data_IF_642208743015
#
_entry.id   IF_642208743015
#
_cell.length_a   1.000
_cell.length_b   1.000
_cell.length_c   1.000
_cell.angle_alpha   90.00
_cell.angle_beta   90.00
_cell.angle_gamma   90.00
#
_symmetry.space_group_name_H-M   'P 1'
#
loop_
_entity.id
_entity.type
_entity.pdbx_description
1 polymer ?
#
# COMPACT_ATOMS: atom_id res chain seq x y z
N UNK A 1 -6.00 1.07 21.82
CA UNK A 1 -4.38 0.56 21.59
C UNK A 1 -3.67 -0.03 22.72
N UNK A 2 -3.45 1.19 23.94
CA UNK A 2 -3.17 1.63 25.18
C UNK A 2 -3.57 1.04 26.23
N UNK A 3 -4.93 0.48 25.92
CA UNK A 3 -5.32 -0.38 27.01
C UNK A 3 -5.04 -1.93 26.96
N UNK A 4 -4.10 -2.72 25.67
CA UNK A 4 -4.15 -3.88 25.32
C UNK A 4 -2.68 -4.23 26.19
N UNK A 5 -1.69 -3.33 26.95
CA UNK A 5 -0.18 -3.33 27.54
C UNK A 5 0.55 -3.61 26.49
N UNK A 6 0.40 -3.59 25.23
CA UNK A 6 1.23 -3.22 23.99
C UNK A 6 1.65 -1.72 24.36
N UNK A 7 3.00 -1.59 24.84
CA UNK A 7 3.58 -0.25 24.74
C UNK A 7 3.52 0.36 22.96
N UNK A 8 3.49 2.17 23.68
CA UNK A 8 3.29 3.03 22.05
C UNK A 8 4.07 2.69 21.09
N UNK A 9 5.40 2.78 21.62
CA UNK A 9 6.30 2.18 21.20
C UNK A 9 6.15 0.73 20.42
N UNK A 10 5.77 -0.25 21.18
CA UNK A 10 5.59 -1.38 20.21
C UNK A 10 4.81 -1.85 18.78
N UNK A 11 3.45 -0.57 19.36
CA UNK A 11 2.27 -0.44 18.04
C UNK A 11 3.22 0.14 16.78
N UNK A 12 3.62 1.48 17.02
CA UNK A 12 4.28 2.23 16.51
C UNK A 12 5.30 1.70 15.26
N UNK A 13 6.25 0.33 16.25
CA UNK A 13 7.06 -0.65 15.17
C UNK A 13 6.36 -1.39 14.44
N UNK A 14 5.13 -2.20 14.55
CA UNK A 14 4.67 -2.81 13.89
C UNK A 14 4.42 -2.30 12.74
N UNK A 15 3.61 -0.84 12.91
CA UNK A 15 3.26 -0.25 12.35
C UNK A 15 4.26 -0.03 10.52
N UNK A 16 5.20 0.41 11.34
CA UNK A 16 6.14 0.96 10.72
C UNK A 16 6.85 -0.23 9.74
N UNK A 17 6.91 -1.67 10.60
CA UNK A 17 7.72 -2.93 9.86
C UNK A 17 6.33 -3.42 8.41
N UNK A 18 5.48 -2.95 8.86
CA UNK A 18 4.21 -3.37 7.93
C UNK A 18 4.43 -2.78 6.87
N UNK A 19 4.55 -1.20 6.88
CA UNK A 19 4.67 -0.32 6.01
C UNK A 19 6.09 -0.60 4.95
N UNK A 20 7.29 -0.82 5.75
CA UNK A 20 8.54 -1.22 5.52
C UNK A 20 8.43 -2.84 4.47
N UNK A 21 7.68 -3.40 5.00
CA UNK A 21 7.86 -4.79 3.92
C UNK A 21 6.84 -4.69 2.58
N UNK A 22 5.51 -3.98 2.54
CA UNK A 22 4.76 -3.36 1.76
C UNK A 22 4.81 -2.94 0.17
N UNK A 23 6.19 -1.84 1.32
CA UNK A 23 6.70 -0.52 -0.17
C UNK A 23 7.79 -1.98 -0.35
N UNK A 24 8.73 -2.71 0.06
CA UNK A 24 9.56 -3.33 -0.38
C UNK A 24 9.46 -4.50 -1.57
N UNK A 25 7.74 -4.92 -0.92
CA UNK A 25 7.24 -5.99 -2.06
C UNK A 25 7.17 -5.28 -3.39
N UNK A 26 6.73 -3.71 -2.99
CA UNK A 26 6.10 -3.23 -4.47
C UNK A 26 7.64 -2.84 -5.37
N UNK A 27 8.78 -1.99 -4.43
CA UNK A 27 9.71 -1.61 -5.36
C UNK A 27 10.24 -3.10 -6.13
N UNK A 28 10.44 -4.34 -4.91
CA UNK A 28 11.09 -5.62 -5.97
C UNK A 28 10.04 -6.27 -7.07
N UNK A 29 8.42 -5.79 -6.48
CA UNK A 29 8.05 -6.62 -7.66
C UNK A 29 7.49 -6.30 -8.94
N UNK A 30 7.66 -4.78 -8.91
CA UNK A 30 6.98 -3.90 -10.04
C UNK A 30 8.23 -4.26 -11.39
N UNK A 31 9.57 -3.96 -10.89
CA UNK A 31 10.40 -4.27 -11.83
C UNK A 31 10.68 -5.53 -12.49
N UNK A 32 10.42 -6.69 -11.57
CA UNK A 32 9.94 -7.90 -12.14
C UNK A 32 8.98 -8.39 -13.30
N UNK A 33 7.87 -7.37 -12.65
CA UNK A 33 6.91 -7.39 -13.25
C UNK A 33 7.07 -6.61 -14.88
N UNK A 34 7.88 -5.47 -15.21
CA UNK A 34 8.40 -4.90 -16.34
C UNK A 34 9.24 -5.50 -16.91
N UNK A 35 9.75 -6.64 -16.63
CA UNK A 35 11.08 -7.02 -16.91
C UNK A 35 9.88 -8.43 -17.94
N UNK A 36 9.31 -9.07 -17.33
CA UNK A 36 8.77 -10.20 -17.72
C UNK A 36 7.48 -10.39 -19.09
N UNK A 37 6.77 -8.80 -18.69
CA UNK A 37 5.73 -8.61 -19.28
C UNK A 37 5.82 -7.32 -20.84
N UNK A 38 6.76 -6.69 -20.42
CA UNK A 38 7.13 -5.52 -21.16
C UNK A 38 6.22 -4.38 -20.36
N UNK A 39 6.94 -2.67 -20.78
CA UNK A 39 6.22 -1.71 -20.74
C UNK A 39 5.18 -1.21 -21.75
N UNK A 40 5.28 -2.10 -22.73
CA UNK A 40 4.33 -1.49 -23.79
C UNK A 40 2.74 -2.53 -23.63
N UNK A 41 2.75 -3.57 -22.86
CA UNK A 41 2.00 -4.50 -22.57
C UNK A 41 0.95 -3.70 -21.46
N UNK A 42 1.58 -3.50 -20.51
CA UNK A 42 0.99 -2.85 -19.17
C UNK A 42 0.46 -1.19 -18.63
N UNK A 43 0.84 -0.79 -20.31
CA UNK A 43 0.04 0.56 -19.72
C UNK A 43 -0.76 0.82 -21.17
N UNK A 44 -2.36 0.75 -20.48
CA UNK A 44 -3.26 1.31 -21.39
C UNK A 44 -2.63 2.91 -21.95
N UNK A 45 -2.85 2.88 -23.56
CA UNK A 45 -2.40 3.89 -24.09
C UNK A 45 -3.50 5.09 -24.24
N UNK A 46 -5.06 5.07 -23.41
CA UNK A 46 -5.82 5.56 -24.20
C UNK A 46 -6.08 6.29 -22.21
N UNK A 47 -5.23 6.60 -21.17
CA UNK A 47 -5.53 6.81 -19.77
C UNK A 47 -4.74 8.02 -19.84
N UNK A 48 -4.83 9.13 -20.60
CA UNK A 48 -4.24 10.20 -20.24
C UNK A 48 -4.78 11.31 -18.85
N UNK A 49 -3.59 12.04 -18.35
CA UNK A 49 -4.00 12.27 -16.97
C UNK A 49 -3.59 13.81 -17.00
N UNK A 50 -4.86 14.53 -17.00
CA UNK A 50 -4.63 15.68 -16.83
C UNK A 50 -4.18 16.23 -15.12
N UNK A 51 -2.85 16.63 -14.37
CA UNK A 51 -2.60 16.63 -13.36
C UNK A 51 -1.72 18.17 -12.63
N UNK A 52 -2.11 19.26 -12.45
CA UNK A 52 -1.83 20.67 -12.26
C UNK A 52 -1.58 20.95 -13.33
N UNK A 53 -2.86 21.22 -14.82
CA UNK A 53 -2.78 21.44 -16.04
C UNK A 53 -1.78 20.85 -17.03
N UNK A 54 -0.86 19.80 -16.17
CA UNK A 54 0.31 19.48 -16.85
C UNK A 54 -0.71 17.60 -18.37
N UNK A 55 -0.66 17.19 -19.16
CA UNK A 55 -1.24 16.09 -19.47
C UNK A 55 0.18 15.28 -19.62
N UNK A 56 -0.33 14.31 -18.37
CA UNK A 56 0.74 13.11 -18.34
C UNK A 56 0.25 11.88 -18.99
N UNK A 57 1.53 11.00 -19.46
CA UNK A 57 0.57 10.08 -19.82
C UNK A 57 0.33 8.75 -18.79
N UNK A 58 0.22 7.93 -19.09
CA UNK A 58 -0.05 6.69 -17.57
C UNK A 58 1.77 6.64 -17.50
N UNK A 59 2.15 5.59 -18.15
CA UNK A 59 3.64 5.73 -17.89
C UNK A 59 4.96 6.32 -17.06
N UNK A 60 4.01 8.02 -17.41
CA UNK A 60 4.67 9.17 -16.85
C UNK A 60 4.22 8.85 -15.74
N UNK A 61 3.02 9.48 -15.26
CA UNK A 61 2.52 8.90 -13.64
C UNK A 61 3.12 8.01 -13.16
N UNK A 62 3.23 6.99 -13.59
CA UNK A 62 3.37 5.87 -13.04
C UNK A 62 5.16 5.60 -12.70
N UNK A 63 6.14 6.15 -13.15
CA UNK A 63 7.33 6.19 -12.78
C UNK A 63 7.66 7.45 -11.87
N UNK A 64 6.73 8.64 -11.89
CA UNK A 64 6.94 9.33 -10.50
C UNK A 64 6.66 9.02 -9.91
N UNK A 65 5.10 7.61 -9.51
CA UNK A 65 4.48 6.86 -8.07
C UNK A 65 5.41 5.82 -7.56
N UNK A 66 6.37 5.23 -8.99
CA UNK A 66 7.15 4.60 -8.59
C UNK A 66 8.87 5.01 -8.13
N UNK A 67 8.77 6.06 -8.30
CA UNK A 67 10.08 7.21 -7.41
C UNK A 67 9.41 7.22 -6.27
N UNK A 68 8.50 8.08 -6.19
CA UNK A 68 7.48 8.29 -4.81
C UNK A 68 7.68 6.67 -3.96
N UNK A 69 7.66 5.76 -4.20
CA UNK A 69 7.44 4.68 -3.59
C UNK A 69 8.49 4.29 -2.95
N UNK A 70 9.99 4.04 -4.30
CA UNK A 70 11.18 4.13 -3.71
C UNK A 70 11.92 5.30 -2.92
N UNK A 71 11.68 6.40 -3.16
CA UNK A 71 12.09 7.36 -1.99
C UNK A 71 11.42 7.27 -0.87
N UNK A 72 9.75 6.84 -0.19
CA UNK A 72 9.72 6.50 0.97
C UNK A 72 10.11 5.34 1.42
N UNK A 73 10.32 4.50 0.80
CA UNK A 73 11.63 2.89 1.15
C UNK A 73 12.34 3.80 1.29
N UNK A 74 13.20 4.42 0.78
CA UNK A 74 14.28 4.81 1.25
C UNK A 74 14.19 5.39 2.29
N UNK A 75 13.60 6.02 2.76
CA UNK A 75 13.71 7.56 3.66
C UNK A 75 12.63 6.26 4.90
N UNK A 76 12.61 5.23 4.95
CA UNK A 76 12.01 4.65 5.88
C UNK A 76 12.96 3.75 6.27
N UNK A 77 13.85 3.19 5.52
CA UNK A 77 14.65 2.20 4.95
C UNK A 77 16.19 3.05 6.34
N UNK A 78 16.41 4.25 5.97
CA UNK A 78 17.38 5.09 6.49
C UNK A 78 16.51 5.37 7.81
N UNK A 79 15.68 6.06 8.10
CA UNK A 79 14.95 6.42 9.46
C UNK A 79 14.86 5.41 10.41
N UNK A 80 14.90 3.58 9.48
CA UNK A 80 14.80 2.78 11.07
C UNK A 80 16.19 1.80 11.31
N UNK A 81 16.49 2.04 9.62
CA UNK A 81 17.80 0.86 9.72
C UNK A 81 19.23 1.21 10.25
N UNK A 82 19.08 2.23 9.42
CA UNK A 82 20.30 3.15 9.66
C UNK A 82 20.44 4.56 10.33
N UNK A 83 20.06 5.03 10.46
CA UNK A 83 19.97 6.07 11.50
C UNK A 83 18.78 7.09 11.46
N UNK A 84 17.84 6.08 13.24
CA UNK A 84 17.13 6.96 13.59
C UNK A 84 16.86 8.23 14.39
N UNK A 85 18.07 8.73 14.54
CA UNK A 85 18.76 10.17 15.04
C UNK A 85 18.50 11.00 14.09
N UNK A 86 19.49 10.83 13.08
CA UNK A 86 19.17 11.84 11.81
C UNK A 86 17.99 11.96 11.40
N UNK A 87 17.03 11.10 11.25
CA UNK A 87 15.43 11.35 11.12
C UNK A 87 14.65 11.89 12.22
N UNK A 88 14.62 11.44 12.83
CA UNK A 88 14.17 12.54 13.97
C UNK A 88 14.77 14.06 13.57
N UNK A 89 15.65 14.24 13.67
CA UNK A 89 16.32 15.50 12.97
C UNK A 89 15.90 15.80 11.99
N UNK A 90 15.44 15.08 10.82
CA UNK A 90 14.87 15.36 9.62
C UNK A 90 13.22 16.02 9.71
N UNK A 91 12.41 15.15 10.83
CA UNK A 91 11.02 15.31 11.17
C UNK A 91 11.05 16.81 11.83
N UNK A 92 11.94 16.76 12.92
CA UNK A 92 11.95 17.98 13.43
C UNK A 92 12.20 19.20 12.85
N UNK A 93 13.21 19.10 12.02
CA UNK A 93 13.11 20.23 11.02
C UNK A 93 11.86 20.69 10.07
N UNK A 94 11.62 19.94 9.83
CA UNK A 94 10.46 19.93 9.22
C UNK A 94 8.88 21.10 10.05
N UNK A 95 8.94 20.14 11.22
CA UNK A 95 8.23 20.72 12.02
C UNK A 95 8.74 22.25 12.55
N UNK A 96 9.78 22.46 12.15
CA UNK A 96 9.90 24.09 12.29
C UNK A 96 9.54 25.31 11.37
N UNK A 97 9.03 24.72 10.56
CA UNK A 97 7.86 25.44 9.63
C UNK A 97 6.78 26.42 10.26
N UNK A 98 6.28 27.17 10.31
CA UNK A 98 5.27 28.57 11.18
C UNK A 98 3.94 27.90 10.80
N UNK A 99 3.58 27.18 9.75
CA UNK A 99 2.18 26.28 10.05
C UNK A 99 1.88 25.24 10.44
N UNK A 100 3.50 24.34 10.49
CA UNK A 100 3.83 23.14 10.92
C UNK A 100 4.10 23.17 12.31
N UNK A 101 4.23 24.58 13.26
CA UNK A 101 4.77 24.32 14.47
C UNK A 101 3.82 23.93 15.38
N UNK A 102 2.58 23.89 15.65
CA UNK A 102 1.01 23.63 16.24
C UNK A 102 1.35 21.95 16.60
N UNK A 103 1.90 21.30 15.55
CA UNK A 103 1.83 19.80 15.69
C UNK A 103 3.62 19.26 16.40
N UNK A 104 4.32 20.13 16.59
CA UNK A 104 6.23 19.65 16.93
C UNK A 104 5.73 18.53 18.00
N UNK A 105 4.83 18.77 18.66
CA UNK A 105 5.02 17.91 20.46
C UNK A 105 4.58 16.37 19.65
N UNK A 106 3.66 16.62 18.86
CA UNK A 106 3.51 15.22 18.42
C UNK A 106 4.71 14.88 17.47
N UNK A 107 5.49 15.25 16.45
CA UNK A 107 6.51 15.39 16.03
C UNK A 107 7.46 14.44 16.86
N UNK A 108 7.76 15.20 18.03
CA UNK A 108 9.02 14.59 18.70
C UNK A 108 8.66 13.75 19.60
N UNK A 109 7.27 12.95 19.85
CA UNK A 109 7.18 11.85 19.88
C UNK A 109 7.29 10.90 19.21
N UNK A 110 6.77 11.23 17.67
CA UNK A 110 6.87 9.72 16.95
C UNK A 110 8.13 9.86 16.70
N UNK A 111 9.37 11.01 16.67
CA UNK A 111 10.83 10.89 16.92
C UNK A 111 11.17 9.78 17.81
N UNK A 112 10.34 10.00 18.94
CA UNK A 112 11.67 9.16 20.19
C UNK A 112 11.10 7.42 19.87
N UNK A 113 9.61 7.71 19.04
CA UNK A 113 8.79 6.09 18.55
C UNK A 113 10.19 5.50 17.60
N UNK A 114 10.24 6.52 17.03
CA UNK A 114 10.91 5.77 16.08
C UNK A 114 12.73 5.58 16.70
N UNK A 115 12.94 6.10 17.15
CA UNK A 115 14.15 5.46 17.82
C UNK A 115 14.35 3.84 18.78
N UNK A 116 13.12 4.37 19.38
CA UNK A 116 13.02 3.26 20.07
C UNK A 116 12.12 1.40 19.42
N UNK A 117 11.73 2.05 18.41
CA UNK A 117 11.37 0.79 17.32
C UNK A 117 12.40 0.33 16.39
N UNK A 118 13.66 1.00 16.22
CA UNK A 118 15.04 0.89 15.45
C UNK A 118 15.31 0.01 16.16
N UNK A 119 15.55 0.34 17.81
CA UNK A 119 16.62 -0.17 18.44
C UNK A 119 15.86 -1.57 18.56
N UNK A 120 14.23 -1.82 18.57
CA UNK A 120 13.82 -3.35 18.86
C UNK A 120 13.99 -3.76 17.50
N UNK A 121 13.72 -3.41 16.74
CA UNK A 121 13.95 -3.99 15.06
C UNK A 121 14.72 -4.46 14.64
N UNK A 122 16.35 -3.66 15.08
CA UNK A 122 17.76 -4.06 14.89
C UNK A 122 17.92 -5.52 16.04
N UNK A 123 17.37 -5.78 17.01
CA UNK A 123 17.79 -6.77 17.74
C UNK A 123 16.83 -8.55 17.05
N UNK A 124 15.92 -7.94 16.19
CA UNK A 124 14.98 -8.92 15.51
C UNK A 124 16.12 -10.14 14.79
N UNK A 125 15.98 -11.14 14.87
CA UNK A 125 16.69 -12.14 13.41
C UNK A 125 16.31 -12.32 12.27
N UNK A 126 17.32 -12.40 11.68
CA UNK A 126 17.51 -12.60 9.69
C UNK A 126 16.52 -13.33 9.49
N UNK A 127 15.97 -14.36 10.41
CA UNK A 127 14.69 -15.08 9.90
C UNK A 127 12.98 -14.57 10.52
N UNK A 128 13.33 -13.77 11.27
CA UNK A 128 12.03 -12.67 11.63
C UNK A 128 11.89 -11.58 10.01
N UNK A 129 13.06 -11.15 9.52
CA UNK A 129 12.65 -10.38 8.42
C UNK A 129 12.31 -11.43 7.39
N UNK A 130 13.29 -12.53 6.59
CA UNK A 130 12.44 -13.21 5.83
C UNK A 130 11.01 -13.80 5.90
N UNK A 131 10.57 -14.53 7.27
CA UNK A 131 9.67 -14.53 7.26
C UNK A 131 8.27 -13.27 7.33
N UNK A 132 8.64 -12.55 7.49
CA UNK A 132 7.82 -11.21 7.44
C UNK A 132 7.87 -10.79 6.03
N UNK A 133 8.30 -10.28 5.17
CA UNK A 133 8.59 -10.50 4.10
C UNK A 133 7.81 -11.41 3.05
N UNK A 134 7.93 -12.61 2.95
CA UNK A 134 7.58 -14.02 2.45
C UNK A 134 5.84 -13.92 3.19
N UNK A 135 6.01 -13.53 4.23
CA UNK A 135 3.94 -13.29 4.42
C UNK A 135 3.27 -12.42 4.05
N UNK A 136 4.50 -10.91 3.58
CA UNK A 136 3.88 -9.95 3.29
C UNK A 136 3.50 -10.03 1.86
N UNK A 137 4.05 -10.52 1.00
CA UNK A 137 4.68 -11.08 -0.44
C UNK A 137 3.79 -12.22 -0.49
N UNK A 138 3.14 -13.26 -0.02
CA UNK A 138 1.92 -13.93 -0.36
C UNK A 138 1.02 -12.94 -0.05
N UNK A 139 0.71 -12.21 0.88
CA UNK A 139 -0.25 -11.75 1.20
C UNK A 139 -0.89 -10.44 -0.13
N UNK A 140 -0.11 -10.08 -0.34
CA UNK A 140 -0.17 -8.97 -1.31
C UNK A 140 -0.42 -9.96 -2.54
N UNK A 141 0.53 -10.82 -3.22
CA UNK A 141 0.13 -11.55 -4.09
C UNK A 141 -1.26 -12.09 -4.03
N UNK A 142 -1.54 -12.89 -3.00
CA UNK A 142 -3.21 -13.40 -3.04
C UNK A 142 -3.96 -12.30 -3.26
N UNK A 143 -4.16 -11.07 -2.38
CA UNK A 143 -4.47 -9.81 -2.86
C UNK A 143 -4.87 -9.46 -4.03
N UNK A 144 -4.10 -9.78 -5.02
CA UNK A 144 -4.06 -9.28 -6.43
C UNK A 144 -4.36 -10.58 -7.79
N UNK A 145 -4.53 -11.71 -6.92
CA UNK A 145 -4.76 -12.59 -7.51
C UNK A 145 -6.01 -13.14 -7.40
N UNK A 146 -6.62 -12.12 -6.21
CA UNK A 146 -8.55 -12.34 -6.20
C UNK A 146 -9.30 -11.46 -7.72
N UNK A 147 -9.06 -10.58 -8.15
CA UNK A 147 -9.01 -10.13 -9.53
C UNK A 147 -9.11 -11.06 -10.56
N UNK A 148 -8.11 -11.69 -10.90
CA UNK A 148 -7.39 -12.98 -11.89
C UNK A 148 -8.26 -14.15 -12.05
N UNK A 149 -8.85 -14.50 -10.43
CA UNK A 149 -10.03 -15.31 -10.27
C UNK A 149 -11.47 -14.80 -10.57
N UNK A 150 -11.58 -13.92 -10.25
CA UNK A 150 -13.06 -13.08 -10.30
C UNK A 150 -12.98 -12.86 -11.85
N UNK A 151 -11.85 -12.72 -12.50
CA UNK A 151 -12.21 -12.81 -14.05
C UNK A 151 -12.29 -13.92 -14.47
N UNK A 152 -11.48 -14.66 -14.39
CA UNK A 152 -11.79 -16.54 -14.82
C UNK A 152 -12.66 -17.35 -14.20
N UNK A 153 -13.60 -16.53 -13.53
CA UNK A 153 -14.77 -16.75 -12.98
C UNK A 153 -15.97 -16.56 -13.97
N UNK A 154 -15.84 -16.07 -14.89
CA UNK A 154 -17.14 -15.59 -16.06
C UNK A 154 -16.27 -15.50 -17.86
N UNK A 155 -14.99 -15.60 -17.36
CA UNK A 155 -14.48 -15.45 -18.92
C UNK A 155 -13.01 -16.61 -18.98
N UNK A 156 -12.69 -17.28 -19.48
CA UNK A 156 -11.06 -18.08 -19.67
C UNK A 156 -10.25 -16.92 -19.98
N UNK A 157 -9.14 -16.79 -19.41
CA UNK A 157 -8.08 -16.09 -19.33
C UNK A 157 -7.24 -16.80 -19.79
N UNK A 158 -5.85 -16.68 -20.67
CA UNK A 158 -4.61 -17.08 -21.09
C UNK A 158 -3.21 -16.26 -20.57
N UNK A 159 -3.23 -14.72 -20.67
CA UNK A 159 -2.55 -13.94 -19.84
C UNK A 159 -2.71 -13.25 -18.07
N UNK A 160 -2.84 -14.64 -17.61
CA UNK A 160 -3.29 -14.36 -15.80
C UNK A 160 -1.33 -13.32 -15.24
N UNK A 161 -0.48 -13.10 -15.80
CA UNK A 161 0.38 -12.56 -15.13
C UNK A 161 0.56 -10.92 -15.73
N UNK A 162 -0.56 -10.33 -17.05
CA UNK A 162 -0.41 -9.23 -17.15
C UNK A 162 -1.76 -8.55 -16.28
N UNK A 163 -2.40 -9.39 -16.12
CA UNK A 163 -3.51 -9.20 -15.68
C UNK A 163 -3.07 -8.68 -13.82
N UNK A 164 -2.23 -9.63 -13.66
CA UNK A 164 -1.51 -9.37 -12.15
C UNK A 164 -0.44 -8.21 -12.42
N UNK A 165 0.34 -7.77 -13.47
CA UNK A 165 0.76 -6.41 -13.53
C UNK A 165 0.69 -5.28 -13.54
N UNK A 166 -1.01 -5.35 -14.68
CA UNK A 166 -1.66 -4.61 -14.47
C UNK A 166 -2.14 -3.52 -13.68
N UNK A 167 -2.49 -4.93 -12.66
CA UNK A 167 -2.97 -4.41 -11.37
C UNK A 167 -2.12 -3.42 -10.23
N UNK A 168 -0.56 -4.29 -10.43
CA UNK A 168 0.37 -3.28 -9.85
C UNK A 168 0.75 -2.14 -10.14
N UNK A 169 0.82 -2.12 -11.69
CA UNK A 169 0.71 -0.24 -12.15
C UNK A 169 -0.23 0.27 -12.15
N UNK A 170 -1.65 0.05 -11.73
CA UNK A 170 -2.72 0.32 -11.40
C UNK A 170 -2.65 0.80 -9.65
N UNK A 171 -2.17 0.51 -9.08
CA UNK A 171 -1.91 0.60 -7.83
C UNK A 171 -0.92 1.65 -7.23
N UNK A 172 0.02 1.58 -8.19
CA UNK A 172 1.45 2.54 -8.43
C UNK A 172 0.52 4.12 -8.15
N UNK A 173 -0.01 4.10 -9.62
CA UNK A 173 -0.67 5.57 -10.15
C UNK A 173 -1.76 5.82 -9.03
N UNK A 174 -2.45 4.89 -8.71
CA UNK A 174 -3.65 5.52 -7.44
C UNK A 174 -2.42 5.94 -5.98
N UNK A 175 -1.84 5.12 -5.71
CA UNK A 175 -1.42 6.12 -5.06
C UNK A 175 -1.01 7.41 -4.62
N UNK A 176 -0.49 8.16 -5.91
CA UNK A 176 -0.20 9.54 -6.41
C UNK A 176 -1.36 10.30 -6.39
N UNK A 177 -2.73 9.43 -7.03
CA UNK A 177 -3.57 10.22 -7.50
C UNK A 177 -4.74 10.93 -6.44
N UNK A 178 -5.07 12.32 -6.22
CA UNK A 178 -5.71 13.23 -5.50
C UNK A 178 -7.18 12.55 -5.40
N UNK A 179 -7.61 11.55 -5.98
CA UNK A 179 -8.81 11.77 -5.87
C UNK A 179 -9.22 10.77 -4.52
N UNK A 180 -9.94 11.42 -3.78
CA UNK A 180 -10.57 10.84 -2.52
C UNK A 180 -11.64 9.50 -2.62
N UNK A 181 -11.70 8.90 -2.11
CA UNK A 181 -12.76 7.88 -1.42
C UNK A 181 -12.99 6.56 -2.34
N UNK A 182 -12.42 6.37 -3.13
CA UNK A 182 -12.04 5.39 -3.99
C UNK A 182 -13.37 4.49 -4.66
N UNK A 183 -14.01 5.52 -4.87
CA UNK A 183 -15.28 5.49 -5.91
C UNK A 183 -15.44 5.01 -7.38
N UNK A 184 -14.53 6.67 -7.84
CA UNK A 184 -13.83 6.56 -8.97
C UNK A 184 -12.56 5.65 -9.46
N UNK A 185 -12.11 4.83 -8.24
CA UNK A 185 -10.87 3.86 -8.48
C UNK A 185 -11.36 2.41 -8.91
N UNK A 186 -12.60 2.03 -8.70
CA UNK A 186 -12.93 0.65 -9.28
C UNK A 186 -13.46 0.93 -10.78
N UNK A 187 -14.08 2.07 -11.13
CA UNK A 187 -14.42 2.13 -12.68
C UNK A 187 -13.19 2.53 -13.63
N UNK A 188 -12.02 3.02 -12.81
CA UNK A 188 -10.87 3.56 -13.15
C UNK A 188 -10.25 2.06 -13.94
N UNK A 189 -9.94 1.14 -12.57
CA UNK A 189 -9.24 0.18 -12.63
C UNK A 189 -9.94 -0.78 -13.57
N UNK A 190 -11.49 -1.10 -13.71
CA UNK A 190 -11.88 -2.42 -14.28
C UNK A 190 -12.10 -1.95 -15.94
N UNK A 191 -12.67 -0.71 -16.06
CA UNK A 191 -12.63 0.30 -17.55
C UNK A 191 -11.34 0.72 -17.77
N UNK A 192 -10.31 0.64 -17.25
CA UNK A 192 -9.21 1.53 -17.74
C UNK A 192 -7.79 0.36 -18.08
N UNK A 193 -8.08 -0.18 -17.14
CA UNK A 193 -6.54 -0.92 -17.27
C UNK A 193 -7.51 -2.75 -17.18
N UNK A 194 -8.29 -3.28 -16.63
CA UNK A 194 -8.58 -4.40 -17.27
C UNK A 194 -9.44 -5.06 -18.56
N UNK A 195 -10.41 -3.75 -18.75
CA UNK A 195 -11.41 -3.83 -19.47
C UNK A 195 -11.12 -5.08 -21.14
N UNK A 196 -9.99 -5.12 -21.30
CA UNK A 196 -9.41 -6.03 -22.09
C UNK A 196 -9.60 -7.45 -22.31
N UNK A 197 -9.96 -7.89 -20.35
CA UNK A 197 -10.00 -9.05 -19.96
C UNK A 197 -11.58 -9.13 -19.90
N UNK A 198 -12.38 -8.29 -19.54
CA UNK A 198 -13.62 -8.08 -19.16
C UNK A 198 -14.99 -8.52 -20.78
N UNK A 199 -15.42 -9.65 -20.26
CA UNK A 199 -16.60 -9.19 -21.23
C UNK A 199 -17.42 -7.69 -21.13
N UNK A 200 -17.97 -7.39 -22.20
CA UNK A 200 -18.38 -6.52 -22.64
C UNK A 200 -19.59 -6.20 -21.35
N UNK A 201 -19.90 -5.18 -20.24
CA UNK A 201 -20.99 -4.96 -19.77
C UNK A 201 -20.32 -5.31 -18.57
N UNK A 202 -19.51 -6.28 -18.29
CA UNK A 202 -19.49 -6.90 -16.72
C UNK A 202 -18.00 -5.87 -15.83
N UNK A 203 -17.84 -4.84 -16.10
CA UNK A 203 -16.75 -3.95 -15.62
C UNK A 203 -17.43 -3.64 -13.98
N UNK A 204 -18.47 -2.99 -14.60
CA UNK A 204 -18.95 -2.90 -13.51
C UNK A 204 -19.64 -3.97 -12.26
N UNK A 205 -19.80 -5.04 -12.75
CA UNK A 205 -20.76 -5.86 -11.87
C UNK A 205 -19.07 -6.64 -11.16
N UNK A 206 -17.88 -7.02 -12.09
CA UNK A 206 -16.72 -6.70 -11.17
C UNK A 206 -15.81 -6.23 -10.33
N UNK A 207 -16.11 -4.88 -10.58
CA UNK A 207 -15.99 -3.98 -10.04
C UNK A 207 -16.32 -4.06 -8.19
N UNK A 208 -18.33 -4.49 -8.38
CA UNK A 208 -18.80 -5.10 -7.33
C UNK A 208 -18.41 -5.87 -6.12
N UNK A 209 -18.11 -6.94 -7.27
CA UNK A 209 -17.65 -8.33 -6.65
C UNK A 209 -16.21 -8.10 -6.06
N UNK A 210 -15.16 -7.46 -6.60
CA UNK A 210 -14.17 -7.10 -6.11
C UNK A 210 -13.73 -6.85 -4.83
N UNK A 211 -15.00 -5.51 -4.47
CA UNK A 211 -15.34 -4.55 -3.17
C UNK A 211 -15.05 -5.75 -2.26
N UNK A 212 -16.81 -6.48 -2.25
CA UNK A 212 -17.29 -7.13 -1.82
C UNK A 212 -16.33 -8.74 -1.11
N UNK A 213 -15.47 -8.90 -2.12
CA UNK A 213 -14.05 -9.96 -1.52
C UNK A 213 -12.61 -9.46 -1.03
N UNK A 214 -12.43 -8.00 -1.39
CA UNK A 214 -11.68 -7.73 -0.61
C UNK A 214 -11.80 -6.23 0.08
N UNK A 215 -12.60 -5.79 0.44
CA UNK A 215 -12.97 -4.88 1.22
C UNK A 215 -13.98 -5.25 2.56
N UNK A 216 -15.23 -5.90 2.23
CA UNK A 216 -16.12 -5.97 3.64
C UNK A 216 -15.94 -6.84 4.43
N UNK A 217 -15.01 -7.68 4.20
CA UNK A 217 -14.87 -9.29 4.94
C UNK A 217 -14.15 -8.60 6.06
N UNK A 218 -13.64 -7.68 5.93
CA UNK A 218 -12.22 -7.14 7.27
C UNK A 218 -13.37 -6.37 8.54
N UNK A 219 -14.65 -5.86 7.07
CA UNK A 219 -15.85 -5.11 8.08
C UNK A 219 -16.67 -5.82 9.08
N UNK A 220 -17.00 -7.03 8.32
CA UNK A 220 -17.98 -8.33 8.81
C UNK A 220 -17.18 -8.93 10.27
N UNK A 221 -15.92 -9.11 9.73
CA UNK A 221 -15.19 -9.82 11.20
C UNK A 221 -15.30 -8.21 12.43
N UNK A 222 -15.25 -7.18 11.85
CA UNK A 222 -14.86 -6.23 12.57
C UNK A 222 -16.50 -5.89 13.46
N UNK A 223 -17.58 -6.76 13.06
CA UNK A 223 -18.33 -6.58 13.65
C UNK A 223 -18.66 -7.67 14.79
N UNK A 224 -18.02 -8.72 14.55
CA UNK A 224 -18.37 -9.96 15.95
C UNK A 224 -17.26 -9.60 16.52
N UNK A 225 -15.92 -9.03 16.16
CA UNK A 225 -14.88 -9.13 17.12
C UNK A 225 -14.87 -7.57 17.97
N UNK A 226 -14.99 -6.79 17.77
CA UNK A 226 -15.36 -5.14 18.00
C UNK A 226 -15.95 -5.49 19.30
N UNK A 227 -17.19 -5.72 19.24
CA UNK A 227 -18.11 -6.21 20.67
C UNK A 227 -17.97 -6.94 21.62
N UNK A 228 -17.31 -7.65 21.53
CA UNK A 228 -16.63 -8.99 22.21
C UNK A 228 -14.87 -7.96 23.18
N UNK A 229 -14.76 -7.47 22.32
CA UNK A 229 -13.54 -6.75 22.78
C UNK A 229 -13.75 -5.57 23.58
N UNK A 230 -14.54 -5.17 23.11
CA UNK A 230 -15.11 -3.82 24.20
C UNK A 230 -15.19 -3.93 25.51
N UNK A 231 -16.36 -4.88 25.52
CA UNK A 231 -16.96 -5.78 26.51
C UNK A 231 -15.69 -6.00 27.14
N UNK A 232 -14.57 -6.85 27.11
CA UNK A 232 -13.83 -7.17 27.84
C UNK A 232 -12.78 -6.70 28.45
N UNK A 233 -12.46 -5.17 27.10
CA UNK A 233 -11.48 -4.14 27.72
C UNK A 233 -12.34 -3.16 28.79
N UNK A 234 -13.74 -2.59 28.49
CA UNK A 234 -14.33 -1.93 29.48
C UNK A 234 -15.05 -1.83 30.55
N UNK A 235 -15.27 -3.78 30.50
CA UNK A 235 -16.15 -4.33 31.98
C UNK A 235 -15.20 -4.72 32.62
N UNK A 236 -13.67 -4.18 33.27
CA UNK A 236 -13.02 -4.01 34.09
C UNK A 236 -12.55 -2.54 33.99
#
# INVERSE_FOLDING_TARGET
MNKEGVSAGKSTAIVMITAFFDELFYVLTVPFVLIFIGTSNLFPVELQKKIFGITFSTEGIFWIGYGFMFLLLSVITYGILLNPKGFKAIILNVFRIKFLRKWRYSAIQVGDDIIETSGQMKQESIWFWIKAFVATFFAWTARFWVVNFLILAFVAVDDHLLIYGRQLVMWVIMLISPTPGGAGIAEFAFNGFLKDFIPIGLAGLLAVLWRLISYYPYLFIGIFVLPHWLKRVYNK
#
